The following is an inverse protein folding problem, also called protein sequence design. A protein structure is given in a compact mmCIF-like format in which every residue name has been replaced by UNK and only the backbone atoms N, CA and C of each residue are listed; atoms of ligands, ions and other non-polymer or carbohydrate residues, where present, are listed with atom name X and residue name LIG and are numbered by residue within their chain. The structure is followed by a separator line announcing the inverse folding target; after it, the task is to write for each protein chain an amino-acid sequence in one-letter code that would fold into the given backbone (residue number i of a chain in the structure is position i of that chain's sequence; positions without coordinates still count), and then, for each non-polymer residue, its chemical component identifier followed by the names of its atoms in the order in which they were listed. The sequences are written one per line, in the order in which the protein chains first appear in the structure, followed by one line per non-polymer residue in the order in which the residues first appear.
data_IF_355185513032
#
_entry.id   IF_355185513032
#
_cell.length_a   1.000
_cell.length_b   1.000
_cell.length_c   1.000
_cell.angle_alpha   90.00
_cell.angle_beta   90.00
_cell.angle_gamma   90.00
#
_symmetry.space_group_name_H-M   'P 1'
#
loop_
_entity.id
_entity.type
_entity.pdbx_description
1 polymer ?
#
# COMPACT_ATOMS: atom_id res chain seq x y z
N UNK A 1 -9.88 5.00 18.86
CA UNK A 1 -10.64 4.46 17.69
C UNK A 1 -11.16 3.07 17.94
N UNK A 2 -11.90 3.31 17.33
CA UNK A 2 -12.45 1.56 17.24
C UNK A 2 -12.90 1.57 15.61
N UNK A 3 -11.65 0.42 15.25
CA UNK A 3 -11.90 0.00 14.14
C UNK A 3 -13.12 -0.90 13.40
N UNK A 4 -13.41 -0.86 12.47
CA UNK A 4 -14.52 -1.39 11.74
C UNK A 4 -14.16 -2.54 10.66
N UNK A 5 -14.38 -3.49 10.56
CA UNK A 5 -14.23 -4.47 9.75
C UNK A 5 -15.40 -4.53 9.04
N UNK A 6 -14.93 -4.40 7.94
CA UNK A 6 -15.99 -4.21 6.04
C UNK A 6 -15.32 -6.49 6.09
N UNK A 7 -16.47 -6.98 5.30
CA UNK A 7 -16.59 -8.17 5.00
C UNK A 7 -15.98 -7.65 3.34
N UNK A 8 -15.46 -8.43 2.46
CA UNK A 8 -15.08 -8.07 1.08
C UNK A 8 -16.67 -8.52 0.30
N UNK A 9 -17.08 -9.21 1.02
CA UNK A 9 -18.86 -9.74 0.26
C UNK A 9 -19.81 -8.81 0.69
N UNK A 10 -19.68 -7.72 1.38
CA UNK A 10 -21.01 -6.98 1.69
C UNK A 10 -20.72 -5.61 0.45
N UNK A 11 -21.84 -5.46 0.12
CA UNK A 11 -22.28 -4.58 -0.71
C UNK A 11 -21.70 -3.13 -0.07
N UNK A 12 -21.19 -2.63 -0.95
CA UNK A 12 -20.13 -0.97 -0.69
C UNK A 12 -19.08 -1.11 -0.10
N UNK A 13 -18.52 -2.25 0.21
CA UNK A 13 -17.34 -2.40 1.02
C UNK A 13 -15.97 -1.55 0.36
N UNK A 14 -16.06 -2.23 -0.51
CA UNK A 14 -15.19 -1.24 -1.61
C UNK A 14 -15.43 0.19 -1.62
N UNK A 15 -16.30 0.69 -1.70
CA UNK A 15 -16.06 2.00 -1.97
C UNK A 15 -16.39 2.90 -0.33
N UNK A 16 -17.02 1.94 0.44
CA UNK A 16 -16.49 2.94 1.85
C UNK A 16 -15.06 2.99 2.02
N UNK A 17 -14.55 2.18 1.57
CA UNK A 17 -12.79 1.82 1.93
C UNK A 17 -12.34 3.10 0.60
N UNK A 18 -12.42 3.46 -0.50
CA UNK A 18 -12.49 4.45 -1.53
C UNK A 18 -12.39 5.52 -0.71
N UNK A 19 -13.47 6.01 -0.15
CA UNK A 19 -14.31 6.81 0.36
C UNK A 19 -13.42 7.17 1.55
N UNK A 20 -13.06 6.52 2.67
CA UNK A 20 -12.18 6.59 3.44
C UNK A 20 -10.48 7.28 3.23
N UNK A 21 -10.15 6.47 2.13
CA UNK A 21 -8.72 6.74 1.52
C UNK A 21 -8.81 8.11 0.85
N UNK A 22 -9.56 8.66 0.52
CA UNK A 22 -10.14 10.01 -0.38
C UNK A 22 -10.40 11.27 0.50
N UNK A 23 -10.26 10.66 2.03
CA UNK A 23 -10.59 11.50 2.83
C UNK A 23 -9.29 11.63 4.27
N UNK A 24 -8.55 10.61 3.59
CA UNK A 24 -6.97 10.91 4.03
C UNK A 24 -7.21 10.05 5.50
N UNK A 25 -7.87 9.00 5.39
CA UNK A 25 -8.54 7.90 6.27
C UNK A 25 -7.61 6.72 6.13
N UNK A 26 -7.01 6.29 7.21
CA UNK A 26 -6.15 4.81 7.13
C UNK A 26 -7.29 3.56 7.04
N UNK A 27 -6.68 2.68 6.09
CA UNK A 27 -7.40 1.44 5.59
C UNK A 27 -6.87 -0.05 5.68
N UNK A 28 -6.83 -0.79 6.74
CA UNK A 28 -6.26 -2.14 6.47
C UNK A 28 -6.83 -3.20 5.27
N UNK A 29 -6.02 -3.39 4.93
CA UNK A 29 -6.56 -4.46 3.86
C UNK A 29 -5.51 -5.31 3.18
N UNK A 30 -6.54 -6.88 3.00
CA UNK A 30 -5.50 -8.37 2.98
C UNK A 30 -4.88 -8.15 1.58
N UNK A 31 -3.71 -8.94 1.81
CA UNK A 31 -2.32 -9.00 0.32
C UNK A 31 -2.77 -10.93 0.61
N UNK A 32 -1.62 -11.42 -0.41
CA UNK A 32 -1.61 -13.05 -0.47
C UNK A 32 -0.58 -12.90 0.38
N UNK A 33 0.16 -11.41 0.85
CA UNK A 33 1.28 -11.88 2.46
C UNK A 33 1.30 -11.68 3.91
N UNK A 34 0.39 -10.54 3.91
CA UNK A 34 0.12 -10.07 5.15
C UNK A 34 -0.93 -8.94 5.21
N UNK A 35 -1.78 -8.49 6.22
CA UNK A 35 -2.45 -7.17 5.95
C UNK A 35 -1.55 -5.68 6.03
N UNK A 36 -2.29 -4.64 5.04
CA UNK A 36 -1.39 -3.89 4.87
C UNK A 36 -1.83 -2.45 5.61
N UNK A 37 -1.58 -1.27 6.04
CA UNK A 37 -2.03 -0.10 6.68
C UNK A 37 -2.23 0.49 5.47
N UNK A 38 -2.90 0.90 4.62
CA UNK A 38 -3.28 1.91 3.36
C UNK A 38 -3.50 3.23 3.95
N UNK A 39 -2.71 3.79 3.18
CA UNK A 39 -2.85 5.40 2.82
C UNK A 39 -2.82 5.81 1.70
N UNK A 40 -3.92 6.74 0.51
CA UNK A 40 -3.84 7.20 -0.24
C UNK A 40 -1.97 7.86 -0.89
N UNK A 41 -1.46 7.34 -2.02
CA UNK A 41 0.55 7.52 -2.07
C UNK A 41 0.44 8.88 -2.87
N UNK A 42 -0.98 9.75 -3.13
CA UNK A 42 -0.54 11.20 -3.42
C UNK A 42 -1.01 12.20 -2.14
N UNK A 43 -1.23 11.27 -0.66
CA UNK A 43 -1.47 11.95 0.74
C UNK A 43 -0.96 11.95 1.51
N UNK A 44 0.34 13.00 1.65
CA UNK A 44 1.41 13.66 2.41
C UNK A 44 0.72 13.41 3.98
N UNK A 45 -0.60 13.51 4.26
CA UNK A 45 -1.37 13.82 5.63
C UNK A 45 -1.43 12.16 5.94
N UNK A 46 -1.83 11.63 4.79
CA UNK A 46 -2.64 10.00 5.15
C UNK A 46 -1.25 9.54 5.60
N UNK A 47 -0.05 9.46 4.82
CA UNK A 47 0.81 8.85 4.81
C UNK A 47 1.44 8.94 6.23
N UNK A 48 1.89 10.18 7.04
CA UNK A 48 1.85 10.65 7.81
C UNK A 48 1.44 10.14 9.26
N UNK A 49 0.25 9.82 9.18
CA UNK A 49 -0.89 9.01 10.14
C UNK A 49 -0.26 7.49 10.24
N UNK A 50 0.50 6.89 8.96
CA UNK A 50 1.00 5.47 9.13
C UNK A 50 1.98 5.35 10.16
N UNK A 51 2.67 6.34 9.85
CA UNK A 51 3.99 6.72 11.16
C UNK A 51 3.68 6.64 12.37
N UNK A 52 2.28 7.37 12.44
CA UNK A 52 2.23 7.99 13.45
C UNK A 52 1.31 6.98 14.30
N UNK A 53 0.56 6.19 13.78
CA UNK A 53 -0.46 4.93 14.71
C UNK A 53 0.77 3.65 14.61
N UNK A 54 1.66 3.20 13.70
CA UNK A 54 2.69 2.40 14.00
C UNK A 54 4.00 2.84 14.02
N UNK A 55 3.85 3.82 14.89
CA UNK A 55 5.05 4.06 15.94
C UNK A 55 6.24 4.46 14.70
N UNK A 56 6.35 4.26 13.68
CA UNK A 56 7.40 4.00 12.73
C UNK A 56 8.17 5.06 12.39
N UNK A 57 9.74 4.84 12.64
CA UNK A 57 10.14 6.53 12.11
C UNK A 57 9.78 6.38 10.39
N UNK A 58 9.83 7.99 10.31
CA UNK A 58 9.22 8.69 8.94
C UNK A 58 10.39 8.21 7.68
N UNK A 59 11.73 8.11 8.37
CA UNK A 59 12.70 7.51 7.28
C UNK A 59 12.63 6.33 6.99
N UNK A 60 11.78 5.23 7.13
CA UNK A 60 11.47 3.90 7.12
C UNK A 60 10.52 4.19 5.48
N UNK A 61 11.37 3.42 4.53
CA UNK A 61 10.33 3.71 3.25
C UNK A 61 9.11 2.54 2.77
N UNK A 62 8.24 3.33 2.50
CA UNK A 62 6.75 2.68 2.91
C UNK A 62 7.00 1.58 0.69
N UNK A 63 5.96 0.88 0.69
CA UNK A 63 5.81 0.07 -0.39
C UNK A 63 4.46 0.60 -1.17
N UNK A 64 5.02 1.02 -2.21
CA UNK A 64 4.33 1.46 -3.36
C UNK A 64 3.20 0.25 -3.84
N UNK A 65 1.89 0.49 -3.80
CA UNK A 65 1.05 -1.01 -4.43
C UNK A 65 0.23 -0.50 -5.70
N UNK A 66 0.44 -0.62 -6.44
CA UNK A 66 -0.51 -0.34 -7.81
C UNK A 66 -1.52 -1.34 -8.63
N UNK A 67 -2.42 -1.05 -8.97
CA UNK A 67 -3.28 -2.03 -9.70
C UNK A 67 -2.84 -2.95 -10.49
N UNK A 68 -2.15 -2.46 -11.83
CA UNK A 68 -1.87 -3.01 -12.59
C UNK A 68 0.14 -2.19 -13.14
N UNK A 69 0.76 -3.38 -14.06
CA UNK A 69 2.14 -2.97 -14.47
C UNK A 69 1.60 -1.61 -15.00
N UNK A 70 1.29 -1.18 -15.77
CA UNK A 70 0.85 -0.19 -17.04
C UNK A 70 1.20 1.04 -15.91
N UNK A 71 1.01 1.25 -14.47
CA UNK A 71 0.99 2.27 -13.80
C UNK A 71 3.01 2.58 -13.36
N UNK A 72 3.54 1.47 -13.60
CA UNK A 72 4.65 1.49 -13.04
C UNK A 72 5.79 2.59 -13.73
N UNK A 73 5.10 3.11 -14.75
CA UNK A 73 6.16 4.21 -15.33
C UNK A 73 5.76 5.70 -14.81
N UNK A 74 4.84 5.50 -14.04
CA UNK A 74 3.98 6.92 -13.29
C UNK A 74 4.91 7.04 -12.35
N UNK A 75 5.34 5.73 -11.62
CA UNK A 75 5.68 6.41 -10.51
C UNK A 75 7.26 6.15 -10.24
N UNK A 76 7.82 5.15 -11.53
CA UNK A 76 9.14 4.96 -11.46
C UNK A 76 10.02 5.46 -12.91
N UNK A 77 11.51 5.73 -12.95
CA UNK A 77 12.05 6.04 -14.39
C UNK A 77 12.92 5.30 -14.02
N UNK A 78 13.77 5.07 -15.51
CA UNK A 78 14.81 4.53 -15.47
C UNK A 78 14.76 3.15 -15.62
N UNK A 79 13.46 2.60 -16.38
CA UNK A 79 13.48 0.86 -15.36
C UNK A 79 14.05 0.00 -16.34
N UNK A 80 14.73 -0.87 -16.13
CA UNK A 80 16.06 -1.67 -16.89
C UNK A 80 14.96 -2.90 -17.68
N UNK A 81 15.66 -3.57 -18.54
CA UNK A 81 14.22 -4.74 -19.26
C UNK A 81 14.73 -5.89 -18.50
N UNK A 82 15.84 -5.87 -17.17
CA UNK A 82 15.37 -6.79 -16.27
C UNK A 82 14.27 -6.91 -15.46
N UNK A 83 14.09 -5.53 -14.59
CA UNK A 83 12.87 -4.75 -14.31
C UNK A 83 11.81 -5.19 -14.97
N UNK A 84 11.12 -5.09 -15.97
CA UNK A 84 10.65 -4.86 -16.75
C UNK A 84 10.26 -6.55 -17.40
N UNK A 85 10.86 -7.35 -17.49
CA UNK A 85 10.81 -8.77 -17.29
C UNK A 85 10.28 -9.48 -16.31
N UNK A 86 10.89 -9.29 -15.12
CA UNK A 86 10.57 -9.75 -13.70
C UNK A 86 9.07 -9.49 -13.15
N UNK A 87 8.40 -8.07 -13.64
CA UNK A 87 7.35 -7.41 -13.55
C UNK A 87 6.16 -8.65 -14.36
N UNK A 88 6.34 -8.23 -15.61
CA UNK A 88 5.70 -8.84 -16.52
C UNK A 88 5.35 -10.22 -15.93
N UNK A 89 6.15 -11.24 -15.71
CA UNK A 89 6.00 -12.88 -15.07
C UNK A 89 5.35 -12.55 -13.98
N UNK A 90 6.47 -11.99 -12.48
CA UNK A 90 5.44 -12.15 -11.08
C UNK A 90 4.88 -11.33 -10.84
N UNK A 91 3.95 -10.02 -11.69
CA UNK A 91 2.79 -9.42 -11.31
C UNK A 91 2.18 -9.79 -11.91
N UNK A 92 0.88 -9.93 -11.32
CA UNK A 92 0.37 -9.73 -10.13
C UNK A 92 0.70 -10.93 -8.78
N UNK A 93 1.68 -10.36 -7.96
CA UNK A 93 2.17 -11.78 -7.16
C UNK A 93 3.14 -10.75 -5.74
N UNK A 94 3.64 -11.58 -4.62
CA UNK A 94 4.39 -11.40 -4.17
C UNK A 94 5.66 -10.24 -4.38
N UNK A 95 5.70 -10.27 -5.97
CA UNK A 95 7.55 -9.53 -5.86
C UNK A 95 7.42 -7.94 -5.34
N UNK A 96 8.32 -7.13 -5.01
CA UNK A 96 8.47 -5.78 -4.88
C UNK A 96 9.42 -5.81 -5.46
N UNK A 97 9.73 -4.96 -6.20
CA UNK A 97 10.65 -4.46 -6.93
C UNK A 97 11.40 -2.62 -6.57
N UNK A 98 12.66 -2.60 -6.24
CA UNK A 98 13.15 -1.19 -5.78
C UNK A 98 13.80 -0.39 -7.45
N UNK A 99 13.04 0.97 -7.87
CA UNK A 99 13.11 1.85 -8.85
C UNK A 99 13.73 3.02 -8.65
N UNK A 100 14.15 3.34 -8.87
CA UNK A 100 14.63 4.90 -9.34
C UNK A 100 12.74 5.54 -9.40
N UNK A 101 12.64 6.62 -8.49
CA UNK A 101 11.20 7.08 -8.57
C UNK A 101 11.21 8.43 -9.08
N UNK A 102 10.03 8.42 -9.72
CA UNK A 102 9.22 9.70 -9.87
C UNK A 102 9.30 10.60 -9.65
N UNK A 103 9.37 12.08 -10.34
CA UNK A 103 8.90 13.10 -9.28
C UNK A 103 6.93 13.14 -8.97
N UNK A 104 6.63 12.03 -8.79
CA UNK A 104 5.11 11.66 -8.83
C UNK A 104 5.29 11.23 -7.00
N UNK A 105 6.74 10.95 -6.78
CA UNK A 105 6.98 9.41 -5.53
C UNK A 105 7.23 10.71 -4.65
N UNK A 106 6.45 11.29 -3.27
CA UNK A 106 6.88 11.91 -2.62
C UNK A 106 8.11 11.54 -1.28
N UNK A 107 8.55 12.66 -0.37
CA UNK A 107 10.09 11.95 -0.01
C UNK A 107 9.40 10.78 1.56
N UNK A 108 7.81 11.02 2.00
CA UNK A 108 6.91 10.70 2.74
C UNK A 108 7.39 9.10 2.57
N UNK A 109 7.29 8.83 1.71
CA UNK A 109 7.16 7.47 1.17
C UNK A 109 8.62 6.80 0.43
N UNK A 110 9.66 7.46 0.40
CA UNK A 110 11.16 7.02 0.29
C UNK A 110 12.18 6.98 1.31
N UNK A 111 11.54 7.84 2.24
CA UNK A 111 12.47 8.20 3.23
C UNK A 111 13.52 9.20 2.90
N UNK A 112 13.15 10.10 1.61
CA UNK A 112 14.52 10.81 1.31
C UNK A 112 15.19 10.00 0.14
N UNK A 113 14.88 9.00 -0.44
CA UNK A 113 15.75 8.32 -0.89
C UNK A 113 15.16 8.84 -2.38
N UNK A 114 15.97 8.11 -3.35
CA UNK A 114 16.29 8.02 -4.83
C UNK A 114 15.28 7.24 -5.50
N UNK A 115 14.94 5.91 -4.69
CA UNK A 115 14.58 4.88 -4.92
C UNK A 115 13.19 4.52 -4.33
N UNK A 116 12.19 3.87 -5.12
CA UNK A 116 10.88 3.61 -4.45
C UNK A 116 10.67 1.81 -4.10
N UNK A 117 10.20 1.50 -3.42
CA UNK A 117 9.73 -0.13 -3.63
C UNK A 117 8.18 0.25 -4.27
N UNK A 118 7.72 -1.28 -5.15
CA UNK A 118 6.84 -0.66 -5.75
C UNK A 118 6.52 -2.35 -5.89
N UNK A 119 5.70 -2.24 -5.61
CA UNK A 119 4.32 -4.14 -5.60
C UNK A 119 2.91 -4.22 -6.54
N UNK A 120 2.67 -5.11 -7.27
CA UNK A 120 1.60 -5.13 -7.47
C UNK A 120 1.07 -6.20 -6.82
N UNK A 121 -0.12 -6.41 -6.24
CA UNK A 121 -0.55 -7.52 -5.12
C UNK A 121 -1.00 -8.74 -6.04
N UNK A 122 -1.35 -9.91 -5.45
CA UNK A 122 -2.14 -10.30 -6.39
C UNK A 122 -3.43 -10.81 -5.73
N UNK A 123 -3.66 -10.33 -4.51
CA UNK A 123 -5.04 -10.25 -4.01
C UNK A 123 -6.45 -9.61 -4.46
N UNK A 124 -7.48 -9.78 -4.67
CA UNK A 124 -8.62 -9.60 -5.39
C UNK A 124 -8.88 -8.33 -5.18
N UNK A 125 -9.48 -8.74 -3.68
CA UNK A 125 -10.10 -7.06 -2.79
C UNK A 125 -9.13 -6.15 -2.90
N UNK A 126 -7.82 -6.13 -2.40
CA UNK A 126 -6.80 -5.04 -2.83
C UNK A 126 -6.75 -4.62 -3.95
N UNK A 127 -6.45 -5.46 -5.51
CA UNK A 127 -6.73 -5.03 -6.64
C UNK A 127 -7.81 -4.32 -6.71
N UNK A 128 -9.27 -4.86 -6.09
CA UNK A 128 -10.57 -4.26 -6.77
C UNK A 128 -10.31 -2.69 -6.19
N UNK A 129 -10.17 -2.88 -4.76
CA UNK A 129 -9.92 -1.65 -4.36
C UNK A 129 -8.92 -0.53 -5.02
N UNK A 130 -8.00 -0.96 -5.46
CA UNK A 130 -6.83 0.03 -6.62
C UNK A 130 -7.71 0.27 -7.59
N UNK A 131 -8.21 -0.98 -8.49
CA UNK A 131 -8.68 -0.31 -9.43
C UNK A 131 -10.20 0.38 -9.43
N UNK A 132 -10.86 0.59 -8.60
CA UNK A 132 -11.93 1.21 -8.15
C UNK A 132 -11.13 3.04 -7.70
N UNK A 133 -10.32 2.39 -6.89
CA UNK A 133 -9.95 4.07 -6.40
C UNK A 133 -9.03 4.53 -7.52
N UNK A 134 -8.28 3.94 -8.48
CA UNK A 134 -8.13 4.68 -9.81
C UNK A 134 -6.40 5.23 -9.25
N UNK A 135 -5.81 4.93 -8.18
CA UNK A 135 -4.57 5.56 -7.66
C UNK A 135 -4.10 4.51 -6.79
N UNK A 136 -2.78 4.31 -6.93
CA UNK A 136 -1.73 3.89 -6.05
C UNK A 136 -2.21 4.61 -4.65
N UNK A 137 -1.47 3.25 -3.47
CA UNK A 137 -1.76 3.04 -2.08
C UNK A 137 -0.30 3.16 -1.52
N UNK A 138 0.10 3.69 -0.19
CA UNK A 138 1.49 2.62 0.41
C UNK A 138 0.78 1.98 1.42
N UNK A 139 0.98 1.00 1.66
CA UNK A 139 0.81 -0.13 2.88
C UNK A 139 1.67 -0.77 3.01
N UNK A 140 2.61 -0.14 4.39
CA UNK A 140 3.46 -1.60 5.45
C UNK A 140 2.53 -2.43 6.05
N UNK A 141 2.97 -3.22 6.85
CA UNK A 141 2.51 -4.18 7.04
C UNK A 141 1.27 -3.77 8.46
N UNK A 142 0.02 -3.99 8.96
CA UNK A 142 -0.79 -3.43 9.48
C UNK A 142 -0.51 -3.55 10.97
N UNK A 143 0.34 -3.61 11.54
CA UNK A 143 1.49 -3.73 12.96
C UNK A 143 1.35 -2.97 13.40
N UNK A 144 1.78 -2.57 14.96
CA UNK A 144 3.17 -1.40 15.55
C UNK A 144 4.32 -2.11 14.98
N UNK A 145 5.57 -1.02 14.53
CA UNK A 145 6.47 -1.48 14.29
C UNK A 145 7.75 -2.31 14.95
N UNK A 146 8.16 -3.24 14.69
CA UNK A 146 8.41 -4.28 15.33
C UNK A 146 7.71 -5.24 15.98
N UNK A 147 6.73 -5.61 15.82
CA UNK A 147 5.94 -6.36 16.11
C UNK A 147 5.53 -7.48 14.89
N UNK A 148 5.40 -8.98 15.52
CA UNK A 148 4.92 -9.84 14.25
C UNK A 148 3.33 -9.22 13.02
N UNK A 149 3.79 -9.50 12.01
CA UNK A 149 3.12 -8.97 10.82
C UNK A 149 1.06 -9.60 10.96
N UNK A 150 0.32 -8.89 10.57
CA UNK A 150 -0.77 -9.68 10.87
C UNK A 150 -1.05 -10.18 9.41
N UNK A 151 -1.59 -11.49 9.59
CA UNK A 151 -2.47 -12.59 8.55
C UNK A 151 -4.05 -12.38 8.81
N UNK A 152 -4.82 -11.99 9.86
CA UNK A 152 -6.04 -11.36 9.96
C UNK A 152 -6.39 -10.20 10.15
N UNK A 153 -7.76 -9.83 9.79
CA UNK A 153 -8.65 -8.86 10.26
C UNK A 153 -8.49 -8.62 11.91
N UNK A 154 -8.57 -9.50 12.54
CA UNK A 154 -8.45 -10.15 13.91
C UNK A 154 -7.01 -9.06 14.20
N UNK A 155 -6.10 -9.48 13.85
CA UNK A 155 -4.33 -9.51 14.02
C UNK A 155 -4.50 -7.81 14.38
N UNK A 156 -5.08 -7.39 13.17
CA UNK A 156 -4.98 -5.85 12.62
C UNK A 156 -5.90 -4.72 14.06
N UNK A 157 -7.03 -5.34 14.43
CA UNK A 157 -7.79 -4.63 15.11
C UNK A 157 -7.37 -5.09 16.78
N UNK A 158 -6.53 -6.06 17.36
CA UNK A 158 -5.97 -6.19 18.67
C UNK A 158 -4.44 -5.27 18.86
N UNK A 159 -4.01 -5.12 17.28
CA UNK A 159 -2.95 -3.64 17.84
C UNK A 159 -2.88 -2.77 17.40
N UNK A 160 -3.88 -2.08 16.62
CA UNK A 160 -4.26 -0.68 16.28
C UNK A 160 -5.38 -0.08 16.38
N UNK A 161 -6.24 -0.99 17.00
CA UNK A 161 -7.47 -0.35 17.74
C UNK A 161 -8.66 -0.50 16.90
#
# INVERSE_FOLDING_TARGET
MSAKILRSTDSGAIKECVDALTRSELVAVPTETVYGLAALATDKVAIKKIFSVKSRPPSHPLILHIADESDLEFWATDISATAKKLVGEFWPGPLTVILNRSDKVCDEITGGRQTVAIRCPSHDVTRNLLLVLGSAIVAPSANKFGKVSPTSAQHVVEDLG
#
